data_IF_288567748634
#
_entry.id   IF_288567748634
#
_cell.length_a   1.000
_cell.length_b   1.000
_cell.length_c   1.000
_cell.angle_alpha   90.00
_cell.angle_beta   90.00
_cell.angle_gamma   90.00
#
_symmetry.space_group_name_H-M   'P 1'
#
loop_
_entity.id
_entity.type
_entity.pdbx_description
1 polymer ?
#
# COMPACT_ATOMS: atom_id res chain seq x y z
N UNK A 1 5.50 -23.99 1.71
CA UNK A 1 5.14 -22.79 1.96
C UNK A 1 3.67 -22.85 2.61
N UNK A 2 3.73 -22.10 3.77
CA UNK A 2 2.36 -22.05 4.80
C UNK A 2 1.59 -20.95 4.02
N UNK A 3 0.84 -21.41 4.06
CA UNK A 3 -0.59 -19.93 3.80
C UNK A 3 -0.77 -19.30 5.44
N UNK A 4 -0.99 -18.26 5.04
CA UNK A 4 -1.22 -17.85 6.75
C UNK A 4 -2.60 -16.67 6.91
N UNK A 5 -3.23 -16.49 5.75
CA UNK A 5 -4.41 -15.63 5.73
C UNK A 5 -5.33 -15.94 4.39
N UNK A 6 -6.27 -15.50 4.67
CA UNK A 6 -7.45 -15.25 2.96
C UNK A 6 -7.42 -13.62 2.96
N UNK A 7 -7.89 -13.30 1.71
CA UNK A 7 -8.65 -12.31 1.70
C UNK A 7 -10.11 -12.48 1.86
N UNK A 8 -11.07 -11.28 2.00
CA UNK A 8 -12.61 -11.68 1.55
C UNK A 8 -13.00 -12.13 -0.29
N UNK A 9 -11.76 -11.33 -1.00
CA UNK A 9 -12.33 -11.90 -2.30
C UNK A 9 -11.63 -13.41 -2.54
N UNK A 10 -11.20 -14.18 -1.84
CA UNK A 10 -10.28 -15.20 -1.84
C UNK A 10 -9.01 -15.35 -2.17
N UNK A 11 -7.96 -14.36 -2.46
CA UNK A 11 -6.47 -14.62 -2.58
C UNK A 11 -5.72 -14.64 -1.43
N UNK A 12 -5.28 -15.46 -1.45
CA UNK A 12 -4.47 -16.64 -0.16
C UNK A 12 -2.98 -15.49 0.36
N UNK A 13 -2.78 -15.43 1.30
CA UNK A 13 -1.56 -14.78 1.94
C UNK A 13 -0.57 -15.61 2.22
N UNK A 14 0.69 -15.54 2.65
CA UNK A 14 1.51 -16.15 2.91
C UNK A 14 2.83 -15.72 3.37
N UNK A 15 3.99 -15.38 3.89
CA UNK A 15 4.92 -15.39 4.21
C UNK A 15 6.25 -15.92 3.86
N UNK A 16 6.58 -15.04 2.52
CA UNK A 16 7.79 -15.24 1.90
C UNK A 16 8.95 -15.52 2.99
N UNK A 17 8.77 -15.22 4.42
CA UNK A 17 10.02 -15.70 5.11
C UNK A 17 11.35 -14.50 4.95
N UNK A 18 11.48 -14.02 3.94
CA UNK A 18 12.57 -12.44 3.96
C UNK A 18 11.75 -11.72 4.31
N UNK A 19 11.75 -10.45 4.82
CA UNK A 19 10.63 -8.82 4.28
C UNK A 19 11.63 -8.81 2.91
N UNK A 20 11.02 -7.90 2.35
CA UNK A 20 11.57 -7.05 1.43
C UNK A 20 11.41 -5.68 2.05
N UNK A 21 12.15 -4.78 2.05
CA UNK A 21 12.45 -3.43 2.10
C UNK A 21 11.02 -2.72 3.18
N UNK A 22 11.39 -2.92 4.15
CA UNK A 22 10.35 -1.95 5.19
C UNK A 22 9.07 -2.67 5.65
N UNK A 23 7.97 -3.71 4.26
CA UNK A 23 7.06 -4.12 4.45
C UNK A 23 6.64 -5.00 5.60
N UNK A 24 5.72 -4.17 6.28
CA UNK A 24 4.70 -4.95 7.40
C UNK A 24 3.56 -4.95 7.19
N UNK A 25 2.68 -5.74 8.42
CA UNK A 25 1.28 -6.26 7.96
C UNK A 25 1.15 -6.72 7.07
N UNK A 26 -0.09 -6.61 6.03
CA UNK A 26 -0.49 -7.14 4.64
C UNK A 26 0.98 -6.91 3.59
N UNK A 27 1.31 -6.23 3.71
CA UNK A 27 2.22 -5.61 2.99
C UNK A 27 3.96 -6.66 2.84
N UNK A 28 3.82 -7.45 4.19
CA UNK A 28 4.90 -8.40 4.12
C UNK A 28 4.08 -9.78 3.67
N UNK A 29 3.10 -9.85 3.58
CA UNK A 29 2.19 -11.12 3.07
C UNK A 29 2.82 -11.39 1.69
N UNK A 30 2.75 -12.50 0.28
CA UNK A 30 2.64 -12.08 -0.76
C UNK A 30 1.44 -13.13 -1.29
N UNK A 31 0.49 -13.31 -2.59
CA UNK A 31 -1.26 -12.91 -2.26
C UNK A 31 -1.00 -13.79 -3.83
N UNK A 32 -1.88 -14.74 -3.44
CA UNK A 32 -1.89 -15.73 -4.82
C UNK A 32 -3.41 -15.72 -5.27
N UNK A 33 -3.50 -15.41 -6.43
CA UNK A 33 -5.04 -14.84 -7.10
C UNK A 33 -5.96 -16.13 -6.41
N UNK A 34 -6.91 -16.14 -6.51
CA UNK A 34 -8.18 -16.58 -5.93
C UNK A 34 -8.54 -17.94 -7.41
N UNK A 35 -7.56 -17.87 -8.56
CA UNK A 35 -7.93 -18.91 -9.80
C UNK A 35 -6.80 -19.42 -10.05
N UNK A 36 -5.45 -19.09 -9.29
CA UNK A 36 -3.97 -19.75 -9.14
C UNK A 36 -4.04 -21.10 -9.39
N UNK A 37 -3.69 -22.06 -10.16
CA UNK A 37 -3.69 -23.47 -9.96
C UNK A 37 -2.29 -24.33 -8.96
N UNK A 38 -3.38 -24.12 -7.93
CA UNK A 38 -2.37 -24.24 -6.68
C UNK A 38 -3.56 -25.33 -5.95
N UNK A 39 -2.39 -26.74 -5.75
CA UNK A 39 -3.05 -27.29 -4.95
C UNK A 39 -3.13 -27.72 -3.12
N UNK A 40 -4.14 -26.93 -2.78
CA UNK A 40 -3.70 -26.96 -0.72
C UNK A 40 -4.21 -28.00 -0.28
N UNK A 41 -3.44 -28.17 0.66
CA UNK A 41 -3.81 -29.12 1.84
C UNK A 41 -3.83 -28.43 2.78
N UNK A 42 -4.57 -29.66 3.86
CA UNK A 42 -4.79 -28.54 5.75
C UNK A 42 -6.13 -28.07 5.35
N UNK A 43 -5.92 -27.28 6.97
CA UNK A 43 -7.32 -26.69 7.21
C UNK A 43 -7.39 -25.10 6.37
N UNK A 44 -7.65 -24.77 5.01
CA UNK A 44 -7.44 -23.76 4.70
C UNK A 44 -8.49 -23.12 4.69
N UNK A 45 -9.66 -23.16 5.07
CA UNK A 45 -10.93 -22.53 5.05
C UNK A 45 -10.91 -21.70 7.19
N UNK A 46 -10.12 -22.39 7.86
CA UNK A 46 -10.03 -21.52 9.07
C UNK A 46 -8.97 -20.49 9.31
N UNK A 47 -8.19 -20.05 7.66
CA UNK A 47 -7.29 -19.01 7.95
C UNK A 47 -8.09 -17.46 8.03
N UNK A 48 -7.50 -16.77 8.96
CA UNK A 48 -7.70 -15.59 9.19
C UNK A 48 -8.11 -14.93 7.86
N UNK A 49 -9.04 -14.21 7.78
CA UNK A 49 -9.81 -13.16 6.73
C UNK A 49 -8.79 -11.78 7.11
N UNK A 50 -8.17 -11.40 6.21
CA UNK A 50 -7.44 -9.89 6.37
C UNK A 50 -8.83 -9.07 6.00
N UNK A 51 -9.06 -7.97 6.68
CA UNK A 51 -10.23 -6.94 6.61
C UNK A 51 -9.95 -6.15 5.29
N UNK A 52 -8.50 -6.23 4.77
CA UNK A 52 -8.01 -5.17 3.94
C UNK A 52 -6.80 -5.49 2.92
N UNK A 53 -6.48 -5.99 1.55
CA UNK A 53 -5.45 -6.61 1.17
C UNK A 53 -4.85 -5.13 -0.05
N UNK A 54 -3.68 -5.68 -0.41
CA UNK A 54 -3.33 -4.36 -1.37
C UNK A 54 -3.52 -4.98 -2.82
N UNK A 55 -4.22 -3.96 -2.91
CA UNK A 55 -5.10 -3.98 -4.25
C UNK A 55 -3.74 -4.63 -5.96
N UNK A 56 -4.56 -5.61 -6.59
CA UNK A 56 -3.28 -5.77 -7.54
C UNK A 56 -2.69 -4.76 -8.47
N UNK A 57 -1.60 -4.77 -8.43
CA UNK A 57 -0.92 -3.63 -9.84
C UNK A 57 -1.54 -2.07 -8.83
N UNK A 58 -1.73 -1.77 -7.86
CA UNK A 58 -1.93 -0.16 -7.26
C UNK A 58 -0.07 -0.26 -6.56
N UNK A 59 0.40 0.98 -6.27
CA UNK A 59 1.36 1.62 -5.86
C UNK A 59 0.70 1.92 -4.63
N UNK A 60 1.76 1.70 -3.41
CA UNK A 60 1.32 2.14 -1.85
C UNK A 60 2.81 2.64 -1.45
N UNK A 61 2.30 4.11 -0.67
CA UNK A 61 3.43 4.51 0.41
C UNK A 61 2.85 3.85 1.60
N UNK A 62 3.96 3.31 2.40
CA UNK A 62 4.01 3.12 3.78
C UNK A 62 5.58 3.33 4.64
N UNK A 63 4.28 4.42 5.36
CA UNK A 63 5.77 6.00 6.33
C UNK A 63 6.30 4.97 6.84
N UNK A 64 8.22 5.23 7.15
CA UNK A 64 8.92 4.60 8.15
C UNK A 64 8.68 5.74 9.34
N UNK A 65 8.98 6.99 9.08
CA UNK A 65 8.94 8.14 10.01
C UNK A 65 7.56 8.94 9.53
N UNK A 66 7.18 9.88 10.22
CA UNK A 66 6.51 11.03 9.87
C UNK A 66 6.51 11.69 8.71
N UNK A 67 5.61 12.13 7.97
CA UNK A 67 5.22 11.96 6.73
C UNK A 67 4.28 13.24 6.58
N UNK A 68 4.37 14.25 5.97
CA UNK A 68 3.37 15.53 5.81
C UNK A 68 2.90 15.35 4.76
N UNK A 69 1.35 15.26 4.95
CA UNK A 69 0.52 14.97 3.72
C UNK A 69 -0.47 16.97 3.47
N UNK A 70 0.50 17.21 2.47
CA UNK A 70 0.08 18.59 1.80
C UNK A 70 -1.40 19.20 1.71
N UNK A 71 -1.75 19.92 1.34
CA UNK A 71 -3.11 19.66 0.39
C UNK A 71 -2.78 20.22 -0.55
N UNK A 72 -1.95 21.27 -1.32
CA UNK A 72 -1.27 21.36 -2.74
C UNK A 72 0.22 20.23 -2.91
N UNK A 73 0.92 20.52 -4.34
CA UNK A 73 2.31 19.92 -4.38
C UNK A 73 2.95 21.41 -3.79
N UNK A 74 3.09 22.42 -2.85
CA UNK A 74 4.13 22.89 -2.21
C UNK A 74 4.97 22.95 -0.89
N UNK A 75 5.58 23.25 -0.68
CA UNK A 75 6.38 22.60 0.99
C UNK A 75 5.35 23.96 1.54
N UNK A 76 5.08 25.52 1.10
CA UNK A 76 4.25 26.08 2.17
C UNK A 76 2.92 25.91 2.16
N UNK A 77 2.05 24.88 1.59
CA UNK A 77 0.76 24.46 1.45
C UNK A 77 0.55 23.69 3.01
N UNK A 78 -0.99 24.15 3.30
CA UNK A 78 -1.30 23.52 4.83
C UNK A 78 -1.18 21.85 4.69
N UNK A 79 -0.65 21.40 5.38
CA UNK A 79 -0.58 20.03 6.01
C UNK A 79 -2.20 19.58 6.73
N UNK A 80 -2.63 18.61 5.74
CA UNK A 80 -4.15 18.37 6.19
C UNK A 80 -3.44 17.10 7.06
N UNK A 81 -3.04 16.46 6.76
CA UNK A 81 -2.64 15.16 7.69
C UNK A 81 -0.75 14.96 8.14
N UNK A 82 -0.90 14.03 8.67
CA UNK A 82 0.92 13.80 8.93
C UNK A 82 0.69 12.21 8.98
N UNK A 83 1.02 11.30 8.09
CA UNK A 83 1.16 9.95 8.27
C UNK A 83 2.32 9.14 9.19
N UNK A 84 1.87 8.19 9.91
CA UNK A 84 2.59 7.99 11.25
C UNK A 84 3.11 6.27 10.61
N UNK A 85 3.95 5.87 11.03
CA UNK A 85 4.80 4.74 11.13
C UNK A 85 2.89 3.30 11.17
N UNK A 86 3.18 2.71 10.38
CA UNK A 86 1.98 1.47 10.09
C UNK A 86 0.91 1.88 8.96
N UNK A 87 0.51 3.58 9.03
CA UNK A 87 -0.48 3.90 8.19
C UNK A 87 0.47 3.71 6.69
N UNK A 88 -0.29 3.30 5.79
CA UNK A 88 -0.16 4.14 4.43
C UNK A 88 -1.29 4.16 3.17
N UNK A 89 -1.04 4.31 2.36
CA UNK A 89 -2.03 5.25 1.33
C UNK A 89 -1.36 4.56 -0.21
N UNK A 90 -2.85 4.93 -0.96
CA UNK A 90 -2.15 4.48 -2.64
C UNK A 90 -1.58 5.84 -2.93
N UNK A 91 -0.97 5.08 -3.96
CA UNK A 91 -0.04 6.31 -4.74
C UNK A 91 -0.45 6.79 -6.03
N UNK A 92 -1.35 7.67 -6.22
CA UNK A 92 -2.40 8.21 -7.53
C UNK A 92 -2.02 8.75 -8.62
N UNK A 93 -1.05 9.64 -7.90
CA UNK A 93 -0.47 10.42 -9.09
C UNK A 93 1.19 11.11 -9.11
N UNK A 94 1.82 11.74 -9.90
CA UNK A 94 3.14 12.07 -9.54
C UNK A 94 3.14 13.40 -10.67
N UNK A 95 3.64 14.68 -9.62
CA UNK A 95 3.65 15.27 -10.54
C UNK A 95 4.65 15.70 -11.12
N UNK A 96 5.38 16.79 -11.95
CA UNK A 96 6.77 16.79 -13.17
C UNK A 96 7.78 17.52 -12.11
N UNK A 97 7.38 17.84 -11.00
CA UNK A 97 7.68 18.48 -9.97
C UNK A 97 8.01 17.63 -9.06
N UNK A 98 8.14 16.46 -8.64
CA UNK A 98 8.47 15.70 -7.38
C UNK A 98 7.82 15.89 -6.37
N UNK A 99 6.20 15.58 -6.86
CA UNK A 99 5.30 15.36 -5.84
C UNK A 99 4.48 14.09 -6.08
N UNK A 100 3.98 13.36 -4.89
CA UNK A 100 3.05 12.22 -5.44
C UNK A 100 1.49 12.60 -4.89
N UNK A 101 0.88 12.11 -5.43
CA UNK A 101 -0.67 12.38 -4.92
C UNK A 101 -1.04 11.11 -4.34
N UNK A 102 -1.37 11.26 -3.03
CA UNK A 102 -2.21 10.40 -2.53
C UNK A 102 -3.31 10.35 -1.91
N UNK A 103 -4.05 8.97 -1.91
CA UNK A 103 -5.37 8.59 -1.31
C UNK A 103 -5.22 7.68 -0.23
N UNK A 104 -5.42 7.88 1.24
CA UNK A 104 -5.50 7.21 2.15
C UNK A 104 -6.95 6.45 2.19
N UNK A 105 -7.98 6.88 1.13
CA UNK A 105 -9.44 5.27 1.00
C UNK A 105 -9.25 4.24 0.68
N UNK A 106 -7.67 4.48 -0.26
CA UNK A 106 -7.53 3.48 -0.86
C UNK A 106 -6.09 2.50 -0.26
N UNK A 107 -6.35 3.09 0.93
CA UNK A 107 -5.72 2.46 2.21
C UNK A 107 -6.09 2.20 3.60
N UNK A 108 -5.31 2.82 4.35
CA UNK A 108 -5.48 2.66 5.77
C UNK A 108 -5.89 3.86 6.18
N UNK A 109 -5.95 5.01 5.79
CA UNK A 109 -6.15 6.06 6.54
C UNK A 109 -7.24 6.90 5.97
N UNK A 110 -8.71 6.83 6.30
CA UNK A 110 -9.91 7.08 5.92
C UNK A 110 -9.75 8.68 5.64
N UNK A 111 -10.26 9.37 4.06
CA UNK A 111 -9.97 10.99 4.30
C UNK A 111 -9.12 11.65 4.25
N UNK A 112 -7.90 10.98 3.99
CA UNK A 112 -6.48 11.38 3.81
C UNK A 112 -6.42 11.21 2.52
N UNK A 113 -6.50 12.67 1.87
CA UNK A 113 -6.08 13.53 0.35
C UNK A 113 -5.16 14.03 0.21
N UNK A 114 -3.96 14.13 -0.80
CA UNK A 114 -3.42 15.37 -0.59
C UNK A 114 -2.28 15.09 -1.61
N UNK A 115 -0.56 15.79 -0.93
CA UNK A 115 0.67 15.42 -1.99
C UNK A 115 1.42 15.49 -0.84
N UNK A 116 2.61 14.05 -1.02
CA UNK A 116 3.85 14.00 0.15
C UNK A 116 4.97 14.52 -1.12
N UNK A 117 5.95 14.86 -0.43
CA UNK A 117 7.31 14.70 -1.42
C UNK A 117 7.54 13.41 -2.17
N UNK A 118 8.08 12.85 -3.55
CA UNK A 118 8.58 11.78 -3.64
C UNK A 118 9.54 11.19 -3.17
N UNK A 119 10.79 12.32 -2.77
CA UNK A 119 11.58 11.84 -1.77
C UNK A 119 11.75 11.04 -0.58
N UNK A 120 10.19 11.37 0.15
CA UNK A 120 10.08 10.31 1.41
C UNK A 120 9.29 9.51 0.66
N UNK A 121 9.30 8.74 -0.05
CA UNK A 121 8.21 8.12 -0.66
C UNK A 121 9.37 6.42 -0.50
N UNK A 122 8.32 5.81 0.29
CA UNK A 122 8.85 4.40 0.73
C UNK A 122 7.43 3.51 0.02
N UNK A 123 8.02 3.13 -1.16
CA UNK A 123 7.14 2.12 -2.45
C UNK A 123 7.08 0.99 -1.74
N UNK A 124 5.38 0.19 -2.41
CA UNK A 124 5.19 -1.34 -2.57
C UNK A 124 4.25 -1.02 -3.46
N UNK A 125 4.62 -1.81 -4.40
CA UNK A 125 3.90 -2.22 -5.91
C UNK A 125 4.49 -1.64 -6.77
N UNK A 126 3.96 -1.58 -8.03
CA UNK A 126 4.69 -1.25 -9.69
C UNK A 126 4.43 0.40 -9.35
N UNK A 127 4.95 1.13 -9.00
CA UNK A 127 5.41 2.30 -8.92
C UNK A 127 6.07 2.93 -9.98
N UNK A 128 6.40 2.47 -11.02
CA UNK A 128 7.55 2.87 -11.88
C UNK A 128 6.18 3.40 -13.22
N UNK A 129 4.75 3.01 -13.13
CA UNK A 129 3.90 2.99 -13.64
C UNK A 129 2.79 3.91 -13.03
N UNK A 130 2.82 4.83 -12.00
CA UNK A 130 2.09 6.09 -11.70
C UNK A 130 2.27 7.11 -12.70
N UNK A 131 0.69 7.58 -12.91
CA UNK A 131 0.42 8.74 -14.14
C UNK A 131 1.01 9.61 -13.55
N UNK A 132 1.78 10.40 -15.07
CA UNK A 132 2.05 11.92 -14.37
C UNK A 132 0.56 12.86 -14.22
N UNK A 133 0.42 13.87 -13.41
CA UNK A 133 -0.29 14.56 -13.15
C UNK A 133 0.06 16.07 -13.12
N UNK A 134 -1.22 16.94 -13.13
CA UNK A 134 -0.96 18.63 -13.14
C UNK A 134 -1.14 18.93 -11.54
N UNK A 135 -0.21 19.41 -11.11
CA UNK A 135 -0.32 20.17 -9.21
C UNK A 135 -1.21 20.98 -9.42
#
# INVERSE_FOLDING_TARGET
MGITSRSASGWLGFDPGVPQAANIGVFRQRWIPPDAAVTLTGNCAGLPVESWVPEPGACYEMVMGPVEVHTAADPASAVSHTLIVGEFVAVTGRTATGWLFVNGNDGNVSGVTGFIPELEMNANGPCDSIPVISS
#
